data_IF_771046553300
#
_entry.id   IF_771046553300
#
_cell.length_a   1.000
_cell.length_b   1.000
_cell.length_c   1.000
_cell.angle_alpha   90.00
_cell.angle_beta   90.00
_cell.angle_gamma   90.00
#
_symmetry.space_group_name_H-M   'P 1'
#
loop_
_entity.id
_entity.type
_entity.pdbx_description
1 polymer ?
#
# COMPACT_ATOMS: atom_id res chain seq x y z
N UNK A 1 5.73 -14.04 17.76
CA UNK A 1 5.51 -13.66 16.54
C UNK A 1 7.42 -13.53 15.28
N UNK A 2 7.24 -13.60 14.77
CA UNK A 2 8.14 -14.03 14.09
C UNK A 2 8.76 -12.48 13.25
N UNK A 3 10.19 -12.45 13.11
CA UNK A 3 10.88 -10.84 12.79
C UNK A 3 10.04 -10.71 11.30
N UNK A 4 9.45 -11.41 10.20
CA UNK A 4 9.07 -11.31 9.03
C UNK A 4 7.87 -10.24 9.29
N UNK A 5 6.90 -10.63 10.08
CA UNK A 5 5.65 -10.80 10.53
C UNK A 5 5.56 -8.72 11.07
N UNK A 6 6.61 -9.08 12.34
CA UNK A 6 6.61 -7.70 13.01
C UNK A 6 7.41 -6.19 11.79
N UNK A 7 7.95 -6.92 11.19
CA UNK A 7 8.52 -5.88 10.24
C UNK A 7 7.26 -5.39 9.18
N UNK A 8 6.68 -6.46 8.66
CA UNK A 8 5.55 -6.00 7.68
C UNK A 8 4.85 -5.48 8.57
N UNK A 9 3.88 -5.38 9.84
CA UNK A 9 3.08 -4.72 10.19
C UNK A 9 3.47 -3.55 10.69
N UNK A 10 5.05 -3.41 10.86
CA UNK A 10 5.59 -1.77 11.28
C UNK A 10 5.21 -1.06 10.35
N UNK A 11 5.53 -1.77 8.88
CA UNK A 11 5.39 -1.46 7.65
C UNK A 11 3.80 -0.55 7.16
N UNK A 12 3.12 -1.23 7.67
CA UNK A 12 1.71 -1.43 7.61
C UNK A 12 1.26 -0.48 8.08
N UNK A 13 1.26 -0.33 9.28
CA UNK A 13 1.45 0.56 10.96
C UNK A 13 1.59 2.14 9.86
N UNK A 14 3.20 2.32 9.51
CA UNK A 14 3.78 3.25 9.55
C UNK A 14 2.79 3.89 8.06
N UNK A 15 2.83 2.68 7.03
CA UNK A 15 1.79 3.57 5.95
C UNK A 15 0.23 3.65 5.84
N UNK A 16 -0.33 3.17 7.11
CA UNK A 16 -1.35 3.42 7.45
C UNK A 16 -1.66 4.85 7.95
N UNK A 17 -0.97 5.15 8.65
CA UNK A 17 -0.95 6.62 9.33
C UNK A 17 -0.33 7.84 8.47
N UNK A 18 0.27 7.74 7.30
CA UNK A 18 1.00 8.38 6.48
C UNK A 18 -0.20 8.90 5.44
N UNK A 19 -1.19 7.53 4.97
CA UNK A 19 -2.24 7.73 4.59
C UNK A 19 -3.56 8.67 5.34
N UNK A 20 -3.63 8.00 6.55
CA UNK A 20 -4.49 8.68 7.00
C UNK A 20 -4.64 9.76 7.65
N UNK A 21 -3.32 10.96 6.97
CA UNK A 21 -3.37 12.39 6.85
C UNK A 21 -4.31 12.98 5.50
N UNK A 22 -3.82 11.90 4.40
CA UNK A 22 -4.97 12.44 3.02
C UNK A 22 -6.47 11.98 3.27
N UNK A 23 -6.61 11.08 3.88
CA UNK A 23 -8.28 10.38 4.28
C UNK A 23 -8.94 11.47 5.27
N UNK A 24 -8.56 12.14 6.21
CA UNK A 24 -8.71 13.16 6.78
C UNK A 24 -8.91 14.75 6.11
N UNK A 25 -8.10 15.33 4.88
CA UNK A 25 -7.68 16.41 4.64
C UNK A 25 -8.33 16.38 2.97
N UNK A 26 -8.82 15.11 2.77
CA UNK A 26 -9.22 15.43 1.06
C UNK A 26 -9.86 13.66 0.52
N UNK A 27 -10.93 13.56 1.92
CA UNK A 27 -11.82 12.35 1.34
C UNK A 27 -11.93 11.68 0.33
N UNK A 28 -12.91 12.82 -0.73
CA UNK A 28 -12.98 12.50 -2.09
C UNK A 28 -12.00 12.21 -2.39
N UNK A 29 -11.15 12.91 -2.71
CA UNK A 29 -9.61 12.06 -3.42
C UNK A 29 -9.64 10.95 -3.19
N UNK A 30 -9.59 10.45 -2.04
CA UNK A 30 -9.13 9.13 -1.25
C UNK A 30 -10.00 8.17 -1.76
N UNK A 31 -11.28 8.27 -1.66
CA UNK A 31 -12.31 7.26 -2.41
C UNK A 31 -12.08 7.86 -3.47
N UNK A 32 -11.25 8.18 -4.62
CA UNK A 32 -11.17 8.28 -5.87
C UNK A 32 -12.58 8.58 -6.66
N UNK A 33 -13.53 9.92 -6.27
CA UNK A 33 -14.31 10.01 -6.40
C UNK A 33 -15.84 9.32 -7.19
N UNK A 34 -15.51 7.68 -6.31
CA UNK A 34 -16.10 6.34 -6.22
C UNK A 34 -17.91 6.59 -5.52
N UNK A 35 -17.69 7.61 -4.52
CA UNK A 35 -18.22 7.71 -3.68
C UNK A 35 -18.21 9.39 -3.00
N UNK A 36 -19.42 10.11 -2.99
CA UNK A 36 -20.03 11.11 -2.20
C UNK A 36 -18.88 11.24 -0.67
N UNK A 37 -18.21 11.97 -0.48
CA UNK A 37 -17.74 12.23 1.33
C UNK A 37 -18.53 12.21 2.20
N UNK A 38 -19.98 13.29 1.53
CA UNK A 38 -21.19 13.72 2.29
C UNK A 38 -21.44 12.25 2.97
N UNK A 39 -21.74 11.31 2.51
CA UNK A 39 -22.26 10.08 2.33
C UNK A 39 -21.86 9.06 2.78
N UNK A 40 -20.51 9.33 3.28
CA UNK A 40 -18.91 8.10 4.07
C UNK A 40 -19.75 8.43 5.42
N UNK A 41 -20.06 7.30 6.24
CA UNK A 41 -19.42 7.70 7.40
C UNK A 41 -17.99 7.76 7.48
N UNK A 42 -17.13 8.66 8.08
CA UNK A 42 -15.65 8.49 8.16
C UNK A 42 -14.92 8.03 9.04
N UNK A 43 -15.36 7.64 10.41
CA UNK A 43 -15.09 6.53 11.25
C UNK A 43 -14.97 5.21 10.68
N UNK A 44 -16.33 4.86 9.88
CA UNK A 44 -16.62 3.31 9.11
C UNK A 44 -15.34 3.19 8.17
N UNK A 45 -15.72 4.24 7.43
CA UNK A 45 -14.83 3.71 6.28
C UNK A 45 -12.96 4.11 6.72
N UNK A 46 -12.71 4.49 7.75
CA UNK A 46 -11.43 4.71 7.78
C UNK A 46 -10.86 3.24 9.11
N UNK A 47 -11.65 3.01 9.73
CA UNK A 47 -11.97 1.83 10.32
C UNK A 47 -11.80 0.56 9.52
N UNK A 48 -12.04 0.47 8.43
CA UNK A 48 -12.46 -0.31 6.79
C UNK A 48 -11.03 -0.80 5.91
N UNK A 49 -10.34 0.59 5.85
CA UNK A 49 -9.10 1.04 5.37
C UNK A 49 -7.95 0.18 6.61
N UNK A 50 -7.75 0.41 7.47
CA UNK A 50 -7.01 -0.23 8.96
C UNK A 50 -7.09 -1.48 8.74
N UNK A 51 -8.91 -2.07 8.88
CA UNK A 51 -9.07 -3.78 8.70
C UNK A 51 -8.33 -4.22 7.48
N UNK A 52 -8.64 -4.02 6.47
CA UNK A 52 -7.84 -4.09 5.26
C UNK A 52 -6.37 -4.15 5.29
N UNK A 53 -5.66 -3.28 5.65
CA UNK A 53 -4.31 -3.13 5.63
C UNK A 53 -3.54 -3.71 7.04
N UNK A 54 -4.16 -4.26 7.65
CA UNK A 54 -4.07 -4.82 8.63
C UNK A 54 -3.90 -6.65 8.02
N UNK A 55 -5.15 -6.97 7.53
CA UNK A 55 -5.44 -8.26 7.17
C UNK A 55 -4.63 -8.26 6.24
N UNK A 56 -4.44 -7.54 5.18
CA UNK A 56 -3.60 -7.63 3.79
C UNK A 56 -2.18 -7.84 4.35
N UNK A 57 -1.62 -6.85 5.43
CA UNK A 57 0.30 -6.77 5.83
C UNK A 57 0.60 -8.10 6.56
N UNK A 58 -0.53 -8.67 7.82
CA UNK A 58 -0.27 -10.08 8.15
C UNK A 58 -0.30 -11.30 7.48
N UNK A 59 -1.72 -11.29 6.54
CA UNK A 59 -1.56 -12.68 5.60
C UNK A 59 -0.56 -12.69 5.10
N UNK A 60 0.04 -11.34 3.73
CA UNK A 60 1.33 -10.98 3.13
C UNK A 60 2.35 -11.79 3.91
N UNK A 61 2.83 -11.09 5.39
CA UNK A 61 4.05 -11.80 5.76
C UNK A 61 4.48 -13.30 6.23
N UNK A 62 2.70 -13.57 6.63
CA UNK A 62 3.10 -14.99 6.70
C UNK A 62 3.32 -16.30 5.80
N UNK A 63 2.65 -15.75 4.55
CA UNK A 63 2.34 -16.64 3.72
C UNK A 63 4.23 -16.36 3.01
N UNK A 64 4.49 -14.89 2.81
CA UNK A 64 5.81 -14.55 2.93
C UNK A 64 6.88 -15.49 3.54
N UNK A 65 6.40 -15.58 4.72
CA UNK A 65 7.88 -16.44 5.74
C UNK A 65 7.28 -18.00 5.58
N UNK A 66 6.07 -18.45 5.45
CA UNK A 66 6.11 -19.54 5.20
C UNK A 66 6.81 -20.30 3.86
N UNK A 67 6.66 -19.26 2.64
CA UNK A 67 7.52 -19.80 1.78
C UNK A 67 9.10 -19.83 1.47
N UNK A 68 9.53 -18.46 2.37
CA UNK A 68 10.80 -18.58 2.64
C UNK A 68 11.23 -20.13 3.57
N UNK A 69 10.72 -19.94 4.54
CA UNK A 69 11.09 -21.60 5.39
C UNK A 69 10.87 -23.25 4.43
N UNK A 70 9.34 -22.87 3.34
CA UNK A 70 9.58 -24.25 2.45
C UNK A 70 10.37 -24.03 1.58
N UNK A 71 11.52 -23.08 1.54
CA UNK A 71 12.10 -22.72 0.45
C UNK A 71 12.33 -22.58 -0.81
N UNK A 72 10.73 -21.82 -0.84
CA UNK A 72 10.30 -21.79 -2.41
C UNK A 72 10.18 -20.44 -3.23
N UNK A 73 11.29 -19.67 -2.86
CA UNK A 73 11.77 -18.62 -3.55
C UNK A 73 10.97 -18.37 -4.78
N UNK A 74 10.74 -19.03 -6.08
CA UNK A 74 10.53 -18.70 -7.08
C UNK A 74 9.11 -18.05 -7.05
N UNK A 75 7.71 -18.62 -5.90
CA UNK A 75 6.39 -18.71 -5.75
C UNK A 75 6.80 -16.89 -4.95
N UNK A 76 7.83 -17.02 -4.03
CA UNK A 76 8.00 -15.63 -3.03
C UNK A 76 7.78 -14.37 -4.12
N UNK A 77 8.82 -14.88 -5.31
CA UNK A 77 9.01 -13.78 -6.51
C UNK A 77 7.73 -13.64 -7.18
N UNK A 78 6.90 -14.93 -7.29
CA UNK A 78 5.29 -14.37 -8.11
C UNK A 78 5.05 -13.59 -7.11
N UNK A 79 5.04 -13.86 -6.13
CA UNK A 79 3.90 -12.65 -5.54
C UNK A 79 4.21 -11.41 -5.42
N UNK A 80 5.48 -11.11 -5.29
CA UNK A 80 6.23 -9.59 -5.34
C UNK A 80 5.63 -9.13 -6.86
N UNK A 81 5.90 -10.12 -8.11
CA UNK A 81 5.72 -9.48 -9.20
C UNK A 81 4.32 -8.83 -9.59
N UNK A 82 3.18 -10.30 -8.69
CA UNK A 82 1.74 -10.27 -8.77
C UNK A 82 1.33 -8.87 -8.19
N UNK A 83 1.84 -8.44 -6.76
CA UNK A 83 1.72 -7.52 -5.70
C UNK A 83 2.01 -6.20 -6.32
N UNK A 84 3.44 -5.94 -7.66
CA UNK A 84 3.27 -4.82 -8.37
C UNK A 84 2.44 -4.87 -9.27
N UNK A 85 2.09 -5.53 -10.09
CA UNK A 85 1.36 -5.55 -11.33
C UNK A 85 -0.14 -5.31 -10.74
N UNK A 86 -0.82 -5.51 -9.70
CA UNK A 86 -1.87 -5.33 -9.15
C UNK A 86 -1.57 -3.88 -8.81
N UNK A 87 -1.14 -3.35 -8.00
CA UNK A 87 -0.44 -2.07 -8.07
C UNK A 87 -0.69 -1.09 -9.13
N UNK A 88 -0.10 -1.25 -10.12
CA UNK A 88 -0.04 -0.76 -11.22
C UNK A 88 -1.25 -0.59 -12.02
N UNK A 89 -1.70 -1.58 -12.22
CA UNK A 89 -3.04 -1.87 -12.70
C UNK A 89 -4.03 -0.79 -11.67
N UNK A 90 -4.09 -1.13 -10.48
CA UNK A 90 -5.01 0.23 -9.73
C UNK A 90 -4.58 1.57 -10.05
N UNK A 91 -3.15 1.74 -9.84
CA UNK A 91 -2.89 3.00 -9.80
C UNK A 91 -3.38 3.81 -11.68
N UNK A 92 -2.72 2.69 -12.17
CA UNK A 92 -3.22 3.12 -14.02
C UNK A 92 -4.65 3.53 -14.21
N UNK A 93 -5.65 2.51 -13.36
CA UNK A 93 -7.12 2.47 -13.58
C UNK A 93 -7.54 3.72 -13.05
N UNK A 94 -6.98 4.61 -11.76
CA UNK A 94 -7.15 5.38 -11.05
C UNK A 94 -6.65 6.86 -11.33
N UNK A 95 -5.76 6.73 -12.41
CA UNK A 95 -4.50 7.50 -12.64
C UNK A 95 -5.20 9.26 -12.83
N UNK A 96 -6.32 9.37 -13.49
CA UNK A 96 -6.95 10.65 -13.59
C UNK A 96 -7.49 10.79 -12.44
N UNK A 97 -8.08 10.42 -11.33
CA UNK A 97 -8.76 10.71 -10.08
C UNK A 97 -7.62 10.95 -8.98
N UNK A 98 -6.39 10.15 -9.47
CA UNK A 98 -4.83 10.86 -8.58
C UNK A 98 -4.64 11.52 -8.87
N UNK A 99 -5.08 12.22 -10.59
CA UNK A 99 -3.88 13.27 -10.64
C UNK A 99 -4.86 14.44 -10.66
N UNK A 100 -6.23 14.66 -10.18
CA UNK A 100 -7.26 15.77 -9.73
C UNK A 100 -7.60 15.60 -8.47
N UNK A 101 -7.20 16.99 -7.61
CA UNK A 101 -8.12 17.33 -6.59
C UNK A 101 -8.93 18.13 -6.43
N UNK A 102 -9.75 17.43 -5.57
CA UNK A 102 -11.17 18.76 -5.11
C UNK A 102 -12.07 17.52 -4.10
N UNK A 103 -13.40 17.92 -4.26
CA UNK A 103 -14.65 17.43 -3.98
C UNK A 103 -15.39 16.61 -4.79
N UNK A 104 -15.88 15.33 -4.57
CA UNK A 104 -16.63 14.50 -5.22
C UNK A 104 -17.77 15.19 -6.67
N UNK A 105 -18.64 16.32 -6.08
CA UNK A 105 -18.83 17.34 -7.01
C UNK A 105 -18.17 18.42 -7.97
N UNK A 106 -17.40 18.14 -7.38
CA UNK A 106 -15.68 18.85 -8.22
C UNK A 106 -15.44 18.44 -9.13
N UNK A 107 -15.26 17.25 -8.88
CA UNK A 107 -14.37 15.98 -9.39
C UNK A 107 -15.70 15.72 -11.17
N UNK A 108 -16.77 15.03 -10.60
CA UNK A 108 -17.74 15.10 -11.71
C UNK A 108 -18.19 16.17 -12.32
N UNK A 109 -18.61 17.53 -12.22
CA UNK A 109 -18.30 18.78 -12.72
C UNK A 109 -17.34 19.01 -13.67
N UNK A 110 -16.09 18.14 -13.63
CA UNK A 110 -14.74 18.38 -14.48
C UNK A 110 -13.98 19.96 -13.87
N UNK A 111 -14.37 20.26 -12.62
CA UNK A 111 -13.81 21.42 -12.12
C UNK A 111 -12.49 20.93 -10.98
N UNK A 112 -12.44 20.00 -10.73
CA UNK A 112 -11.57 19.59 -9.72
C UNK A 112 -9.83 19.80 -10.28
N UNK A 113 -9.14 20.40 -9.17
CA UNK A 113 -7.21 20.91 -10.16
C UNK A 113 -6.93 20.11 -10.09
N UNK A 114 -5.44 20.10 -11.22
CA UNK A 114 -4.74 18.77 -11.31
C UNK A 114 -3.66 19.25 -9.87
N UNK A 115 -3.52 17.81 -9.40
CA UNK A 115 -2.44 17.70 -8.19
C UNK A 115 -1.24 18.87 -8.25
N UNK A 116 -1.06 19.07 -9.26
CA UNK A 116 0.60 19.64 -10.14
C UNK A 116 0.18 21.02 -9.56
N UNK A 117 1.25 21.78 -8.63
CA UNK A 117 1.13 22.79 -8.11
C UNK A 117 0.35 22.95 -7.20
N UNK A 118 -0.38 21.97 -6.39
CA UNK A 118 -2.00 21.80 -5.78
C UNK A 118 -0.68 22.09 -3.79
N UNK A 119 -1.57 22.20 -3.17
CA UNK A 119 -0.77 22.19 -2.00
C UNK A 119 -0.35 20.39 -1.12
N UNK A 120 -1.51 19.33 -1.40
CA UNK A 120 -1.38 18.56 -1.66
C UNK A 120 0.39 17.47 -2.34
N UNK A 121 0.78 18.46 -3.52
CA UNK A 121 1.81 17.40 -3.98
C UNK A 121 3.13 16.99 -3.23
N UNK A 122 3.00 18.35 -2.34
CA UNK A 122 4.72 18.32 -1.69
C UNK A 122 4.40 16.73 -0.72
N UNK A 123 3.57 16.93 0.15
CA UNK A 123 2.86 16.08 1.46
C UNK A 123 2.83 14.59 0.60
N UNK A 124 2.28 14.81 -0.37
CA UNK A 124 2.24 13.35 -1.67
C UNK A 124 3.71 12.42 -1.89
N UNK A 125 4.60 13.50 -2.55
CA UNK A 125 5.76 13.29 -2.44
C UNK A 125 6.67 12.57 -2.01
N UNK A 126 6.52 13.75 -0.48
CA UNK A 126 7.37 12.89 0.57
C UNK A 126 6.69 11.49 1.37
N UNK A 127 5.26 11.48 1.09
CA UNK A 127 4.44 10.19 2.06
C UNK A 127 5.25 9.23 0.58
N UNK A 128 4.72 9.37 -0.78
CA UNK A 128 5.29 8.33 -1.16
C UNK A 128 6.70 7.62 -1.04
N UNK A 129 7.63 8.63 -1.10
CA UNK A 129 9.45 8.34 -1.10
C UNK A 129 9.01 7.34 0.13
N UNK A 130 8.57 7.92 1.55
CA UNK A 130 8.76 7.04 2.81
C UNK A 130 8.02 5.97 2.75
N UNK A 131 7.00 5.49 1.89
CA UNK A 131 6.46 4.46 2.02
C UNK A 131 6.96 3.37 1.30
N UNK A 132 7.51 3.92 -0.18
CA UNK A 132 8.16 3.05 -0.74
C UNK A 132 9.51 2.45 -0.96
N UNK A 133 10.32 3.31 -0.10
CA UNK A 133 11.55 2.73 0.48
C UNK A 133 11.88 1.96 1.22
N UNK A 134 11.68 1.60 2.17
CA UNK A 134 10.81 0.61 3.20
C UNK A 134 10.29 -0.36 2.59
N UNK A 135 9.18 -0.36 1.86
CA UNK A 135 8.60 -1.61 1.37
C UNK A 135 9.77 -2.10 0.28
N UNK A 136 10.46 -1.21 -0.47
CA UNK A 136 11.02 -1.98 -1.67
C UNK A 136 12.31 -2.57 -0.52
N UNK A 137 12.89 -2.27 0.35
CA UNK A 137 13.57 -2.43 1.66
C UNK A 137 13.37 -3.86 1.82
N UNK A 138 12.02 -4.11 2.57
CA UNK A 138 11.11 -5.61 3.03
C UNK A 138 11.69 -6.40 1.78
N UNK A 139 11.17 -6.57 0.61
CA UNK A 139 10.80 -6.90 -0.34
C UNK A 139 12.12 -7.56 -0.69
N UNK A 140 13.28 -6.53 -0.93
CA UNK A 140 14.11 -7.50 -1.15
C UNK A 140 14.91 -7.86 0.28
N UNK A 141 14.57 -7.90 1.23
CA UNK A 141 15.72 -8.58 2.70
C UNK A 141 14.10 -9.90 2.61
N UNK A 142 12.95 -9.85 2.66
CA UNK A 142 12.38 -11.18 1.96
C UNK A 142 12.86 -12.32 0.65
N UNK A 143 13.36 -11.24 -0.41
CA UNK A 143 14.12 -11.95 -0.97
C UNK A 143 15.30 -12.34 -0.91
N UNK A 144 16.53 -11.79 -0.64
CA UNK A 144 17.69 -12.22 0.32
C UNK A 144 17.84 -13.29 1.26
N UNK A 145 16.75 -13.73 2.03
CA UNK A 145 16.22 -14.07 2.95
C UNK A 145 15.86 -15.75 2.52
N UNK A 146 14.37 -15.48 1.41
CA UNK A 146 14.61 -16.66 0.63
C UNK A 146 15.82 -17.59 0.08
N UNK A 147 16.35 -16.55 -0.85
CA UNK A 147 17.49 -17.00 -1.57
C UNK A 147 18.51 -17.90 -0.95
N UNK A 148 18.92 -17.09 0.51
CA UNK A 148 19.65 -18.00 1.52
C UNK A 148 19.16 -19.87 2.33
N UNK A 149 17.72 -18.99 2.49
CA UNK A 149 17.09 -20.43 3.16
C UNK A 149 17.57 -21.88 1.74
N UNK A 150 17.48 -21.64 0.42
CA UNK A 150 17.50 -22.48 -1.12
C UNK A 150 19.12 -22.71 -0.83
N UNK A 151 19.92 -22.13 -0.36
CA UNK A 151 21.65 -22.33 -0.40
C UNK A 151 22.41 -23.29 0.63
N UNK A 152 21.26 -23.62 1.49
CA UNK A 152 21.45 -24.08 3.10
C UNK A 152 21.43 -25.56 2.53
N UNK A 153 22.37 -26.78 3.01
CA UNK A 153 21.67 -27.71 2.78
C UNK A 153 20.58 -28.32 3.69
N UNK A 154 20.00 -29.66 3.30
CA UNK A 154 18.60 -30.13 3.82
C UNK A 154 19.02 -31.01 5.07
N UNK A 155 19.38 -30.29 6.41
CA UNK A 155 19.91 -31.18 7.52
C UNK A 155 20.64 -30.50 8.27
N UNK A 156 21.35 -29.52 8.35
CA UNK A 156 21.73 -28.68 9.72
C UNK A 156 20.65 -28.13 10.36
#
# INVERSE_FOLDING_TARGET
>A
MSRYVLAATGWCIWFGMTVSYFYMTYPGWMWSYIIDEGKLSLPLSFGLFWLTLAVAGFSGAVVAQELIKARKTALLSAIVVYAVAVFAAVMGFLSTEYAHVGTYAQFHAGQALPMQGHPIQGPMTIAGICEAIPALALVAWYMTSGRKAKGQPAGA
#
